data_IF_475752997323
#
_entry.id   IF_475752997323
#
_cell.length_a   1.000
_cell.length_b   1.000
_cell.length_c   1.000
_cell.angle_alpha   90.00
_cell.angle_beta   90.00
_cell.angle_gamma   90.00
#
_symmetry.space_group_name_H-M   'P 1'
#
loop_
_entity.id
_entity.type
_entity.pdbx_description
1 polymer ?
#
# COMPACT_ATOMS: atom_id res chain seq x y z
N UNK A 1 32.38 14.74 -0.26
CA UNK A 1 31.77 13.78 0.67
C UNK A 1 30.28 14.25 1.03
N UNK A 2 30.16 15.73 2.13
CA UNK A 2 28.85 16.00 2.90
C UNK A 2 27.99 16.30 1.49
N UNK A 3 28.04 16.21 0.45
CA UNK A 3 27.08 16.13 -0.71
C UNK A 3 26.32 14.67 -0.90
N UNK A 4 27.91 13.90 -0.67
CA UNK A 4 27.09 12.40 -1.10
C UNK A 4 26.34 11.85 -0.16
N UNK A 5 26.73 12.02 1.33
CA UNK A 5 26.12 11.53 2.48
C UNK A 5 24.65 12.76 2.40
N UNK A 6 24.47 13.54 1.78
CA UNK A 6 23.43 14.11 1.94
C UNK A 6 22.22 13.29 0.49
N UNK A 7 23.05 13.54 -0.45
CA UNK A 7 22.27 12.35 -1.87
C UNK A 7 21.71 11.58 -1.20
N UNK A 8 22.93 10.72 -0.63
CA UNK A 8 21.93 8.81 -0.09
C UNK A 8 21.04 8.96 0.74
N UNK A 9 21.15 10.54 1.70
CA UNK A 9 20.13 10.43 2.73
C UNK A 9 18.51 10.92 1.87
N UNK A 10 18.48 11.79 1.12
CA UNK A 10 17.57 12.22 0.40
C UNK A 10 17.15 10.99 -0.60
N UNK A 11 17.92 10.10 -1.52
CA UNK A 11 17.57 8.84 -1.72
C UNK A 11 17.22 7.82 -0.77
N UNK A 12 16.92 7.47 0.67
CA UNK A 12 16.59 6.64 1.39
C UNK A 12 15.21 7.24 1.64
N UNK A 13 14.95 8.91 1.97
CA UNK A 13 13.71 9.19 2.39
C UNK A 13 12.77 9.05 1.16
N UNK A 14 13.24 9.35 -0.22
CA UNK A 14 12.54 8.56 -1.27
C UNK A 14 12.00 7.55 -1.15
N UNK A 15 12.95 6.59 -0.96
CA UNK A 15 12.56 5.19 -0.93
C UNK A 15 11.58 4.65 0.15
N UNK A 16 11.34 5.50 1.46
CA UNK A 16 10.61 5.02 2.54
C UNK A 16 9.22 5.67 1.68
N UNK A 17 9.48 6.81 1.14
CA UNK A 17 8.25 7.72 0.79
C UNK A 17 7.07 6.76 -0.54
N UNK A 18 8.58 6.25 -1.33
CA UNK A 18 7.36 4.93 -2.23
C UNK A 18 7.03 3.40 -2.13
N UNK A 19 7.33 3.32 -0.82
CA UNK A 19 7.21 2.22 0.11
C UNK A 19 7.76 1.05 -0.01
N UNK A 20 9.39 1.66 -0.44
CA UNK A 20 10.41 0.05 -0.23
C UNK A 20 11.11 0.67 1.00
N UNK A 21 10.52 0.46 2.10
CA UNK A 21 10.86 0.30 3.40
C UNK A 21 12.23 -0.24 4.23
N UNK A 22 12.12 -1.20 3.22
CA UNK A 22 12.89 -3.07 3.82
C UNK A 22 14.54 -2.00 2.88
N UNK A 23 14.42 -2.02 1.54
CA UNK A 23 15.79 -1.13 0.54
C UNK A 23 16.11 -0.19 1.75
N UNK A 24 15.51 1.24 2.32
CA UNK A 24 15.64 2.15 3.00
C UNK A 24 16.20 1.35 4.34
N UNK A 25 15.41 0.94 4.80
CA UNK A 25 16.69 0.16 6.07
C UNK A 25 17.89 -0.50 6.02
N UNK A 26 17.92 -1.47 4.73
CA UNK A 26 19.00 -1.88 4.60
C UNK A 26 20.22 -0.56 3.82
N UNK A 27 20.07 0.35 3.05
CA UNK A 27 21.04 1.31 2.70
C UNK A 27 21.09 1.74 4.34
N UNK A 28 20.29 2.12 5.09
CA UNK A 28 20.27 3.17 6.72
C UNK A 28 21.51 2.07 6.85
N UNK A 29 21.59 1.15 7.02
CA UNK A 29 22.50 0.00 8.11
C UNK A 29 23.71 -0.16 7.23
N UNK A 30 23.96 -0.23 5.84
CA UNK A 30 25.35 -0.41 5.21
C UNK A 30 25.78 1.10 5.04
N UNK A 31 25.00 2.38 5.15
CA UNK A 31 26.06 3.61 5.76
C UNK A 31 26.38 3.47 7.42
N UNK A 32 25.55 2.54 8.09
CA UNK A 32 26.03 3.23 9.53
C UNK A 32 27.38 2.42 9.09
N UNK A 33 27.48 1.19 8.80
CA UNK A 33 28.55 0.40 8.91
C UNK A 33 29.59 0.85 8.31
N UNK A 34 29.98 1.51 7.19
CA UNK A 34 30.61 2.49 6.46
C UNK A 34 31.04 3.53 7.53
N UNK A 35 30.33 4.28 7.90
CA UNK A 35 30.39 5.38 8.59
C UNK A 35 31.32 4.94 10.31
N UNK A 36 30.92 4.14 10.68
CA UNK A 36 31.69 3.20 11.99
C UNK A 36 32.84 2.55 11.42
N UNK A 37 33.37 2.20 9.99
CA UNK A 37 34.60 1.94 9.62
C UNK A 37 35.13 2.98 8.95
N UNK A 38 34.97 4.07 8.94
CA UNK A 38 35.51 5.51 8.59
C UNK A 38 36.05 5.86 9.55
N UNK A 39 35.56 5.73 11.21
CA UNK A 39 35.64 6.35 12.32
C UNK A 39 36.84 6.07 12.47
N UNK A 40 36.73 4.25 12.82
CA UNK A 40 37.76 3.53 12.72
C UNK A 40 39.07 4.13 12.21
N UNK A 41 39.33 4.50 10.79
CA UNK A 41 40.29 4.73 10.06
C UNK A 41 41.02 5.81 10.50
N UNK A 42 40.29 7.03 10.64
CA UNK A 42 40.88 8.55 11.19
C UNK A 42 41.92 8.12 12.48
N UNK A 43 41.52 7.99 13.29
CA UNK A 43 42.28 7.65 14.45
C UNK A 43 43.79 7.06 14.34
N UNK A 44 43.75 6.02 13.50
CA UNK A 44 44.84 4.76 13.13
C UNK A 44 45.94 5.87 12.19
N UNK A 45 45.32 6.48 11.36
CA UNK A 45 46.21 7.09 10.54
C UNK A 45 46.55 8.60 11.17
N UNK A 46 45.87 9.41 12.04
CA UNK A 46 46.24 10.77 12.76
C UNK A 46 47.55 10.23 13.61
N UNK A 47 47.25 8.87 14.10
CA UNK A 47 48.07 8.73 15.58
C UNK A 47 49.23 7.78 15.64
N UNK A 48 49.60 7.39 14.27
CA UNK A 48 50.88 6.01 14.15
C UNK A 48 51.23 6.40 12.62
N UNK A 49 51.65 8.08 12.34
CA UNK A 49 52.23 7.77 10.79
C UNK A 49 53.39 7.92 10.63
N UNK A 50 54.48 6.47 11.14
CA UNK A 50 55.93 6.47 11.43
C UNK A 50 55.85 4.87 10.34
N UNK A 51 55.71 4.30 10.90
CA UNK A 51 55.72 2.50 10.63
C UNK A 51 54.68 1.43 10.65
N UNK A 52 53.21 2.24 9.71
CA UNK A 52 52.54 1.44 9.15
C UNK A 52 52.37 0.32 8.15
N UNK A 53 52.67 -0.51 8.50
CA UNK A 53 52.81 -1.70 7.51
C UNK A 53 51.48 -1.91 6.50
N UNK A 54 51.24 -2.10 5.16
CA UNK A 54 50.47 -1.36 4.56
C UNK A 54 48.79 -2.38 4.31
N UNK A 55 49.06 -4.04 5.50
CA UNK A 55 48.11 -5.05 5.20
C UNK A 55 46.98 -5.08 5.95
N UNK A 56 46.97 -4.35 7.00
CA UNK A 56 45.85 -4.14 7.79
C UNK A 56 44.15 -3.37 7.71
N UNK A 57 44.85 -2.21 6.70
CA UNK A 57 43.91 -1.29 6.64
C UNK A 57 43.43 -1.74 5.05
N UNK A 58 43.72 -2.51 4.18
CA UNK A 58 42.93 -3.39 3.09
C UNK A 58 41.79 -4.03 4.01
N UNK A 59 41.31 -4.87 4.62
CA UNK A 59 40.20 -5.08 5.48
C UNK A 59 39.20 -3.66 5.61
N UNK A 60 39.11 -3.10 6.29
CA UNK A 60 38.32 -1.85 6.64
C UNK A 60 38.07 -1.00 5.45
N UNK A 61 38.78 -0.11 4.87
CA UNK A 61 38.53 0.00 3.11
C UNK A 61 38.10 -0.69 2.31
N UNK A 62 38.19 -2.27 2.48
CA UNK A 62 37.18 -2.92 1.53
C UNK A 62 35.74 -3.27 2.21
N UNK A 63 35.55 -3.05 3.53
CA UNK A 63 34.54 -2.98 4.10
C UNK A 63 33.33 -1.53 3.48
N UNK A 64 34.09 -0.58 3.90
CA UNK A 64 33.65 0.56 3.27
C UNK A 64 32.96 0.94 1.73
N UNK A 65 34.26 0.09 0.79
CA UNK A 65 33.82 0.63 -0.03
C UNK A 65 32.70 -0.60 -0.74
N UNK A 66 32.63 -1.61 -0.57
CA UNK A 66 31.63 -2.55 -0.37
C UNK A 66 30.48 -1.89 0.42
N UNK A 67 29.77 -1.65 1.69
CA UNK A 67 28.60 -1.10 2.28
C UNK A 67 28.37 0.00 1.32
N UNK A 68 29.31 1.31 1.16
CA UNK A 68 28.98 2.20 0.15
C UNK A 68 28.46 1.62 -1.29
N UNK A 69 29.06 0.95 -1.90
CA UNK A 69 28.72 0.05 -3.55
C UNK A 69 27.27 -0.65 -3.39
N UNK A 70 26.92 -1.80 -2.09
CA UNK A 70 25.46 -2.17 -1.80
C UNK A 70 24.52 -1.25 -1.87
N UNK A 71 25.25 0.47 -0.81
CA UNK A 71 24.21 0.88 -0.64
C UNK A 71 23.80 1.60 -2.08
N UNK A 72 24.61 2.01 -3.05
CA UNK A 72 24.37 3.10 -4.27
C UNK A 72 23.33 1.97 -5.16
N UNK A 73 23.84 0.95 -4.86
CA UNK A 73 22.99 -0.67 -5.94
C UNK A 73 21.78 -0.69 -5.58
N UNK A 74 21.53 -0.78 -4.14
CA UNK A 74 20.05 -0.77 -3.94
C UNK A 74 19.43 0.60 -3.85
N UNK A 75 19.65 1.42 -4.08
CA UNK A 75 19.06 2.56 -4.12
C UNK A 75 19.12 3.05 -5.63
N UNK A 76 19.53 2.47 -6.61
CA UNK A 76 19.32 2.67 -8.07
C UNK A 76 18.51 1.56 -8.06
N UNK A 77 18.84 0.64 -7.54
CA UNK A 77 17.48 -0.80 -8.38
C UNK A 77 15.92 -0.46 -7.78
N UNK A 78 16.18 -0.01 -6.42
CA UNK A 78 14.67 0.39 -6.12
C UNK A 78 14.18 1.62 -6.73
N UNK A 79 14.99 2.40 -6.72
CA UNK A 79 14.40 3.51 -8.26
C UNK A 79 14.01 3.19 -9.47
N UNK A 80 15.05 2.43 -10.50
CA UNK A 80 14.45 1.80 -11.34
C UNK A 80 13.28 0.82 -10.66
N UNK A 81 12.62 0.08 -9.93
CA UNK A 81 11.97 -0.80 -10.14
C UNK A 81 10.47 -0.16 -9.57
N UNK A 82 11.03 1.12 -8.73
CA UNK A 82 9.51 1.94 -8.95
C UNK A 82 9.38 2.93 -10.32
N UNK A 83 10.43 3.39 -11.06
CA UNK A 83 9.86 3.92 -11.99
C UNK A 83 9.69 2.97 -13.17
N UNK A 84 9.69 1.47 -13.23
CA UNK A 84 8.96 0.79 -14.08
C UNK A 84 7.96 0.17 -13.41
N UNK A 85 7.50 -0.03 -12.35
CA UNK A 85 5.99 -0.07 -11.55
C UNK A 85 4.86 0.94 -12.25
N UNK A 86 6.00 2.27 -11.87
CA UNK A 86 4.64 3.01 -12.28
C UNK A 86 4.37 3.69 -13.23
N UNK A 87 5.59 3.18 -14.65
CA UNK A 87 5.24 2.93 -15.52
C UNK A 87 4.21 1.54 -16.26
N UNK A 88 4.58 0.44 -15.76
CA UNK A 88 3.65 -0.76 -15.73
C UNK A 88 2.07 -0.21 -15.77
N UNK A 89 1.88 0.12 -14.65
CA UNK A 89 0.60 0.47 -13.88
C UNK A 89 -0.45 1.77 -14.56
N UNK A 90 0.34 2.78 -15.00
CA UNK A 90 -0.06 3.71 -15.74
C UNK A 90 0.60 4.55 -16.79
N UNK A 91 0.79 3.88 -17.74
CA UNK A 91 1.65 4.41 -18.98
C UNK A 91 1.25 5.62 -19.80
N UNK A 92 -0.62 5.40 -19.58
CA UNK A 92 -0.92 6.86 -20.24
C UNK A 92 -1.32 7.61 -19.66
N UNK A 93 -0.93 7.91 -18.35
CA UNK A 93 -0.98 9.24 -17.47
C UNK A 93 0.48 9.53 -17.85
N UNK A 94 0.67 10.99 -18.56
CA UNK A 94 1.66 12.06 -18.85
C UNK A 94 2.52 12.64 -17.71
N UNK A 95 2.14 12.90 -16.64
CA UNK A 95 2.12 13.42 -15.05
C UNK A 95 3.25 12.30 -14.48
N UNK A 96 2.75 10.60 -14.84
CA UNK A 96 3.47 9.68 -14.24
C UNK A 96 4.85 9.22 -15.11
N UNK A 97 4.34 9.35 -16.76
CA UNK A 97 5.29 8.82 -17.14
C UNK A 97 6.75 9.75 -16.87
N UNK A 98 6.60 11.06 -16.81
CA UNK A 98 7.33 12.43 -16.51
C UNK A 98 8.12 11.63 -15.26
N UNK A 99 6.94 11.35 -14.02
CA UNK A 99 8.20 11.14 -12.74
C UNK A 99 8.53 9.87 -13.07
N UNK A 100 8.23 8.81 -13.35
CA UNK A 100 9.35 7.64 -13.82
C UNK A 100 10.39 8.03 -14.87
N UNK A 101 10.24 8.92 -15.32
CA UNK A 101 11.47 9.18 -16.33
C UNK A 101 13.02 10.06 -15.08
N UNK A 102 12.02 10.81 -14.28
CA UNK A 102 12.50 11.24 -13.22
C UNK A 102 13.61 10.44 -12.48
N UNK A 103 12.74 9.61 -12.09
CA UNK A 103 12.85 8.09 -10.79
C UNK A 103 14.33 6.86 -11.74
N UNK A 104 14.24 7.17 -13.19
CA UNK A 104 15.35 6.30 -13.99
C UNK A 104 16.63 7.42 -13.93
N UNK A 105 16.03 8.90 -14.73
CA UNK A 105 17.64 9.82 -13.95
C UNK A 105 17.74 9.54 -12.48
N UNK A 106 17.73 9.86 -11.93
CA UNK A 106 17.94 9.32 -9.94
C UNK A 106 18.90 8.29 -10.22
N UNK A 107 18.17 7.24 -10.40
CA UNK A 107 18.90 5.85 -10.49
C UNK A 107 19.89 5.97 -11.09
N UNK A 108 20.32 6.53 -12.47
CA UNK A 108 21.55 6.77 -13.29
C UNK A 108 22.84 7.42 -12.68
N UNK A 109 22.27 8.51 -11.72
CA UNK A 109 22.91 9.55 -10.93
C UNK A 109 23.07 9.34 -9.95
N UNK A 110 22.87 8.44 -9.14
CA UNK A 110 23.08 7.98 -7.58
C UNK A 110 24.51 7.25 -7.64
N UNK A 111 24.78 6.58 -8.69
CA UNK A 111 26.17 5.97 -8.64
C UNK A 111 27.09 6.97 -9.10
N UNK A 112 27.12 7.83 -10.34
CA UNK A 112 28.50 8.57 -10.41
C UNK A 112 28.78 9.70 -9.74
N UNK A 113 28.19 10.62 -8.67
CA UNK A 113 28.50 11.15 -7.78
C UNK A 113 29.88 10.97 -6.59
N UNK A 114 29.31 9.55 -6.13
CA UNK A 114 29.92 8.87 -5.26
C UNK A 114 31.41 8.33 -5.53
N UNK A 115 31.26 7.74 -7.15
CA UNK A 115 32.20 7.20 -8.05
C UNK A 115 33.08 8.63 -8.29
N UNK A 116 32.58 9.55 -8.69
CA UNK A 116 33.69 10.57 -9.42
C UNK A 116 34.34 11.47 -7.89
N UNK A 117 33.99 11.52 -6.65
CA UNK A 117 34.67 11.33 -5.13
C UNK A 117 35.36 10.79 -4.81
N UNK A 118 35.33 9.17 -5.45
CA UNK A 118 36.21 8.25 -4.99
C UNK A 118 37.65 8.48 -5.86
N UNK A 119 37.39 9.09 -7.06
CA UNK A 119 38.40 9.19 -7.89
C UNK A 119 39.29 10.34 -7.68
N UNK A 120 38.28 11.23 -7.25
CA UNK A 120 38.92 12.53 -6.56
C UNK A 120 39.75 12.08 -5.30
N UNK A 121 39.53 11.57 -4.54
CA UNK A 121 40.32 11.38 -3.10
C UNK A 121 41.65 10.09 -3.65
N UNK A 122 41.23 9.43 -4.71
CA UNK A 122 42.72 8.72 -4.97
C UNK A 122 43.56 9.65 -5.94
N UNK A 123 43.23 10.93 -6.90
CA UNK A 123 43.93 11.53 -6.94
C UNK A 123 44.73 12.67 -6.04
N UNK A 124 44.04 12.61 -5.14
CA UNK A 124 44.96 13.35 -3.94
C UNK A 124 46.05 12.47 -3.45
N UNK A 125 46.17 11.03 -3.42
CA UNK A 125 47.17 10.65 -2.99
C UNK A 125 48.08 10.07 -4.03
N UNK A 126 47.95 11.27 -5.08
CA UNK A 126 48.91 10.40 -6.05
C UNK A 126 50.29 11.73 -5.89
N UNK A 127 51.41 11.51 -6.55
CA UNK A 127 52.16 12.38 -6.27
C UNK A 127 51.72 13.82 -6.67
N UNK A 128 52.19 15.12 -6.25
CA UNK A 128 51.93 16.70 -5.94
C UNK A 128 51.48 17.20 -7.35
N UNK A 129 52.23 16.83 -8.17
CA UNK A 129 52.42 17.55 -9.42
C UNK A 129 51.35 18.27 -10.32
N UNK A 130 50.46 18.04 -10.32
CA UNK A 130 49.32 18.28 -11.19
C UNK A 130 47.75 17.81 -10.82
N UNK A 131 47.16 18.60 -9.28
CA UNK A 131 45.86 18.24 -9.04
C UNK A 131 45.24 18.75 -10.20
N UNK A 132 44.52 17.64 -10.88
CA UNK A 132 43.81 18.39 -12.00
C UNK A 132 42.42 19.76 -11.47
N UNK A 133 42.65 20.56 -11.55
CA UNK A 133 41.31 21.51 -10.72
C UNK A 133 40.13 20.91 -11.53
N UNK A 134 40.13 21.19 -12.73
CA UNK A 134 38.72 21.15 -13.78
C UNK A 134 38.56 19.68 -13.13
N UNK A 135 38.56 18.60 -12.96
CA UNK A 135 37.98 17.21 -12.63
C UNK A 135 37.17 17.44 -10.88
N UNK A 136 38.06 17.94 -10.21
CA UNK A 136 37.53 18.91 -9.24
C UNK A 136 36.37 19.55 -9.07
N UNK A 137 36.13 20.08 -9.65
CA UNK A 137 35.19 21.80 -10.15
C UNK A 137 33.96 21.02 -10.71
N UNK A 138 34.81 19.87 -11.48
CA UNK A 138 33.46 19.26 -12.40
C UNK A 138 32.78 18.02 -11.12
N UNK A 139 33.61 17.31 -10.01
CA UNK A 139 32.87 16.54 -9.12
C UNK A 139 32.05 17.65 -8.12
N UNK A 140 32.53 18.52 -8.06
CA UNK A 140 31.51 19.54 -7.30
C UNK A 140 30.31 19.79 -8.07
N UNK A 141 30.20 20.30 -9.28
CA UNK A 141 29.35 20.88 -9.90
C UNK A 141 28.30 19.69 -10.53
N UNK A 142 28.82 18.63 -10.62
CA UNK A 142 28.03 17.38 -10.90
C UNK A 142 26.88 16.78 -9.27
N UNK A 143 27.99 16.97 -8.07
CA UNK A 143 27.32 17.09 -6.90
C UNK A 143 26.23 17.77 -6.84
N UNK A 144 26.23 19.20 -7.03
CA UNK A 144 25.34 20.10 -6.76
C UNK A 144 24.20 19.95 -7.57
N UNK A 145 24.53 19.45 -8.94
CA UNK A 145 23.35 18.81 -10.02
C UNK A 145 22.42 17.92 -9.04
N UNK A 146 23.53 16.61 -8.95
CA UNK A 146 22.55 15.73 -8.44
C UNK A 146 22.03 16.07 -7.42
N UNK A 147 21.83 16.51 -6.29
CA UNK A 147 21.66 17.33 -5.37
C UNK A 147 20.27 18.03 -5.63
N UNK A 148 20.20 19.10 -6.04
CA UNK A 148 19.22 20.05 -6.79
C UNK A 148 18.28 18.72 -7.41
N UNK A 149 18.73 17.97 -8.39
CA UNK A 149 17.63 16.94 -9.16
C UNK A 149 17.18 16.51 -8.46
N UNK A 150 17.98 15.75 -7.38
CA UNK A 150 17.53 14.66 -6.31
C UNK A 150 17.05 15.05 -4.95
N UNK A 151 17.07 16.29 -4.58
CA UNK A 151 15.96 16.95 -4.12
C UNK A 151 14.43 17.68 -4.57
N UNK A 152 14.54 17.78 -5.97
CA UNK A 152 13.02 17.69 -6.52
C UNK A 152 13.20 19.48 -6.89
N UNK A 153 14.22 20.21 -6.49
CA UNK A 153 14.11 21.64 -6.75
C UNK A 153 14.48 22.24 -8.58
N UNK A 154 15.01 21.28 -9.11
CA UNK A 154 15.03 21.52 -10.70
C UNK A 154 14.28 20.73 -11.58
N UNK A 155 12.95 21.45 -11.84
CA UNK A 155 12.17 21.09 -12.83
C UNK A 155 11.13 21.45 -13.35
N UNK A 156 10.21 21.22 -14.25
CA UNK A 156 9.21 22.01 -15.34
C UNK A 156 8.23 22.27 -13.99
N UNK A 157 7.92 23.52 -14.60
CA UNK A 157 6.74 24.54 -13.65
C UNK A 157 5.17 23.74 -12.86
N UNK A 158 5.57 22.02 -13.18
CA UNK A 158 4.30 21.54 -12.76
C UNK A 158 5.09 20.71 -11.26
N UNK A 159 5.72 21.49 -10.52
CA UNK A 159 6.33 20.91 -8.97
C UNK A 159 5.57 21.76 -7.83
N UNK A 160 4.46 22.44 -8.00
CA UNK A 160 4.41 23.55 -7.39
C UNK A 160 3.24 22.82 -6.00
N UNK A 161 3.33 20.98 -6.55
CA UNK A 161 2.77 19.81 -5.87
C UNK A 161 3.43 18.18 -5.96
N UNK A 162 4.98 18.47 -5.67
CA UNK A 162 5.66 17.11 -6.07
C UNK A 162 5.42 16.35 -5.20
N UNK A 163 4.57 16.38 -3.72
CA UNK A 163 4.20 15.22 -3.09
C UNK A 163 2.90 14.57 -3.17
N UNK A 164 1.78 15.63 -4.35
CA UNK A 164 0.85 14.85 -5.21
C UNK A 164 1.01 13.61 -5.85
N UNK A 165 2.12 14.13 -6.77
CA UNK A 165 2.38 12.95 -7.92
C UNK A 165 3.45 11.83 -6.96
N UNK A 166 4.15 11.90 -5.96
CA UNK A 166 4.36 10.62 -5.21
C UNK A 166 3.26 10.09 -4.55
N UNK A 167 2.50 10.84 -3.83
CA UNK A 167 1.19 10.40 -2.82
C UNK A 167 0.57 9.61 -4.11
N UNK A 168 0.35 10.43 -5.43
CA UNK A 168 -0.88 9.36 -6.64
C UNK A 168 -0.08 8.10 -6.75
N UNK A 169 1.31 7.91 -7.06
CA UNK A 169 2.17 6.49 -6.86
C UNK A 169 1.66 5.60 -5.71
N UNK A 170 1.91 6.27 -4.46
CA UNK A 170 1.61 5.93 -3.05
C UNK A 170 0.16 4.90 -2.98
N UNK A 171 -0.45 6.17 -3.03
CA UNK A 171 -2.06 5.78 -3.73
C UNK A 171 -2.37 4.26 -4.71
N UNK A 172 -1.63 4.37 -5.15
CA UNK A 172 -1.71 3.38 -6.11
C UNK A 172 -1.28 2.09 -5.97
N UNK A 173 -0.39 1.93 -4.75
CA UNK A 173 0.04 0.85 -3.87
C UNK A 173 -0.65 0.19 -2.70
N UNK A 174 -1.67 0.76 -2.68
CA UNK A 174 -2.91 0.29 -1.81
C UNK A 174 -3.59 0.37 -1.10
N UNK A 175 -4.71 1.25 -0.79
CA UNK A 175 -5.79 1.21 0.16
C UNK A 175 -6.95 1.80 -0.15
N UNK A 176 -7.75 1.09 -1.44
CA UNK A 176 -9.32 1.96 -1.54
C UNK A 176 -10.25 1.56 -0.22
N UNK A 177 -11.39 1.84 0.41
CA UNK A 177 -12.52 2.50 -0.37
C UNK A 177 -12.65 3.75 0.66
N UNK A 178 -13.00 5.02 0.29
CA UNK A 178 -14.21 5.89 -0.17
C UNK A 178 -13.73 7.37 -0.28
N UNK A 179 -14.48 8.10 -0.62
CA UNK A 179 -15.06 9.43 -0.94
C UNK A 179 -14.28 9.77 0.66
N UNK A 180 -13.67 11.15 0.81
CA UNK A 180 -12.87 11.20 2.04
C UNK A 180 -13.83 11.96 2.94
N UNK A 181 -15.34 12.03 2.65
CA UNK A 181 -16.23 12.93 3.68
C UNK A 181 -17.54 11.87 4.22
N UNK A 182 -17.57 10.75 3.89
CA UNK A 182 -18.87 9.78 4.70
C UNK A 182 -18.39 8.46 4.81
N UNK A 183 -18.62 7.82 5.55
CA UNK A 183 -18.61 6.10 5.79
C UNK A 183 -20.35 5.48 5.31
N UNK A 184 -20.56 5.51 4.09
CA UNK A 184 -22.18 5.12 4.16
C UNK A 184 -22.11 3.16 3.74
N UNK A 185 -22.72 3.21 4.79
CA UNK A 185 -22.75 1.49 4.56
C UNK A 185 -24.22 1.13 3.26
N UNK A 186 -23.66 0.35 2.91
CA UNK A 186 -24.18 -0.28 1.44
C UNK A 186 -24.73 -1.89 1.64
N UNK A 187 -26.19 -2.18 1.86
CA UNK A 187 -26.19 -3.18 2.36
C UNK A 187 -26.62 -4.49 1.13
N UNK A 188 -25.78 -3.95 -0.35
CA UNK A 188 -26.66 -4.65 -1.25
C UNK A 188 -27.61 -3.90 -1.55
N UNK A 189 -28.06 -3.92 -2.91
CA UNK A 189 -29.55 -3.76 -3.35
C UNK A 189 -29.70 -4.74 -4.73
N UNK A 190 -31.07 -5.37 -4.95
CA UNK A 190 -31.53 -6.43 -5.75
C UNK A 190 -32.07 -5.68 -6.64
N UNK A 191 -32.46 -5.72 -7.93
CA UNK A 191 -33.85 -4.75 -8.43
C UNK A 191 -34.23 -5.90 -9.32
N UNK A 192 -35.77 -5.94 -8.71
CA UNK A 192 -36.12 -6.89 -9.55
C UNK A 192 -36.66 -7.19 -10.92
N UNK A 193 -36.38 -5.98 -11.53
CA UNK A 193 -36.32 -5.16 -12.90
C UNK A 193 -35.03 -5.63 -13.53
N UNK A 194 -34.11 -5.70 -12.81
CA UNK A 194 -32.43 -6.11 -13.56
C UNK A 194 -32.45 -6.96 -14.26
N UNK A 195 -31.84 -7.36 -15.74
CA UNK A 195 -31.54 -8.31 -16.22
C UNK A 195 -29.83 -8.65 -15.49
N UNK A 196 -29.18 -8.03 -14.74
CA UNK A 196 -27.31 -8.14 -14.27
C UNK A 196 -27.64 -7.72 -13.08
N UNK A 197 -26.55 -9.06 -12.70
CA UNK A 197 -26.40 -8.63 -11.22
C UNK A 197 -24.74 -8.33 -10.59
N UNK A 198 -24.15 -7.40 -10.05
CA UNK A 198 -22.87 -7.21 -9.75
C UNK A 198 -22.47 -7.91 -8.46
N UNK A 199 -22.08 -8.98 -8.82
CA UNK A 199 -21.85 -10.14 -7.14
C UNK A 199 -20.55 -10.20 -6.40
N UNK A 200 -19.69 -9.49 -7.19
CA UNK A 200 -18.31 -9.80 -6.77
C UNK A 200 -17.36 -8.17 -7.16
N UNK A 201 -17.05 -7.40 -6.61
CA UNK A 201 -16.46 -6.10 -7.26
C UNK A 201 -14.93 -5.71 -6.02
N UNK A 202 -14.54 -5.13 -7.04
CA UNK A 202 -12.53 -5.22 -6.70
C UNK A 202 -12.84 -3.84 -5.58
N UNK A 203 -12.79 -3.77 -4.33
CA UNK A 203 -12.52 -2.68 -3.59
C UNK A 203 -11.29 -1.19 -3.68
N UNK A 204 -10.64 -2.11 -4.82
CA UNK A 204 -9.30 -1.11 -5.01
C UNK A 204 -10.07 -0.25 -5.82
N UNK A 205 -11.18 0.32 -6.59
CA UNK A 205 -11.55 0.75 -7.86
C UNK A 205 -12.50 1.62 -6.83
N UNK A 206 -12.26 2.97 -6.76
CA UNK A 206 -13.28 3.33 -5.70
C UNK A 206 -14.37 4.04 -6.40
N UNK A 207 -13.86 4.61 -7.54
CA UNK A 207 -14.70 5.42 -8.40
C UNK A 207 -15.84 4.60 -8.83
N UNK A 208 -15.71 3.18 -9.50
CA UNK A 208 -15.91 2.43 -10.37
C UNK A 208 -17.28 1.58 -9.12
N UNK A 209 -17.16 1.92 -7.86
CA UNK A 209 -17.30 1.26 -6.71
C UNK A 209 -18.91 2.23 -6.56
N UNK A 210 -18.17 3.73 -6.35
CA UNK A 210 -19.26 4.65 -6.29
C UNK A 210 -19.98 4.70 -7.21
N UNK A 211 -19.88 4.80 -8.71
CA UNK A 211 -20.49 4.45 -9.76
C UNK A 211 -21.29 3.01 -10.00
N UNK A 212 -21.20 2.17 -9.49
CA UNK A 212 -22.04 1.02 -9.23
C UNK A 212 -23.02 0.90 -7.86
N UNK A 213 -22.79 1.72 -7.14
CA UNK A 213 -23.63 2.07 -5.62
C UNK A 213 -24.33 3.22 -6.25
N UNK A 214 -24.03 4.06 -7.07
CA UNK A 214 -25.22 4.69 -7.39
C UNK A 214 -25.79 4.76 -8.52
N UNK A 215 -25.55 3.81 -9.32
CA UNK A 215 -26.29 3.07 -10.56
C UNK A 215 -27.62 1.98 -9.45
N UNK A 216 -27.00 1.17 -8.87
CA UNK A 216 -27.89 -0.15 -7.80
C UNK A 216 -28.75 0.83 -7.26
N UNK A 217 -28.71 2.30 -6.91
CA UNK A 217 -29.79 3.19 -6.13
C UNK A 217 -30.34 3.30 -7.00
N UNK A 218 -30.73 3.64 -8.45
CA UNK A 218 -31.73 4.01 -9.23
C UNK A 218 -32.78 2.95 -9.32
N UNK A 219 -33.71 3.63 -9.97
CA UNK A 219 -35.27 2.44 -9.89
C UNK A 219 -34.97 1.07 -10.99
N UNK A 220 -34.04 1.67 -11.64
CA UNK A 220 -34.05 0.66 -12.92
C UNK A 220 -32.88 0.44 -13.40
N UNK A 221 -31.99 0.30 -12.50
CA UNK A 221 -30.77 0.32 -11.90
C UNK A 221 -30.21 -1.53 -12.15
N UNK A 222 -28.75 -1.19 -12.45
CA UNK A 222 -28.22 -2.55 -12.43
C UNK A 222 -28.06 -3.04 -10.71
N UNK A 223 -28.59 -4.65 -10.89
CA UNK A 223 -28.67 -5.35 -9.27
C UNK A 223 -26.69 -4.91 -8.94
N UNK A 224 -27.02 -4.89 -7.42
CA UNK A 224 -25.38 -5.10 -6.57
C UNK A 224 -25.43 -5.52 -5.81
N UNK A 225 -25.14 -6.81 -5.50
CA UNK A 225 -25.46 -8.05 -4.33
C UNK A 225 -24.07 -7.22 -3.13
N UNK A 226 -23.04 -7.05 -3.83
CA UNK A 226 -22.04 -6.42 -3.13
C UNK A 226 -22.23 -5.75 -1.73
N UNK A 227 -21.71 -5.79 -0.75
CA UNK A 227 -22.09 -5.30 0.68
C UNK A 227 -20.74 -4.85 1.49
N UNK A 228 -21.29 -3.61 2.11
CA UNK A 228 -20.09 -2.70 2.51
C UNK A 228 -20.72 -1.95 3.62
N UNK A 229 -20.03 -2.99 5.16
CA UNK A 229 -20.57 -2.54 6.36
C UNK A 229 -19.28 -1.45 7.12
N UNK A 230 -20.41 -0.58 7.75
CA UNK A 230 -19.05 0.17 8.40
C UNK A 230 -19.40 0.79 9.65
N UNK A 231 -20.28 0.16 10.26
CA UNK A 231 -20.75 0.39 11.66
C UNK A 231 -21.12 -0.64 12.73
N UNK A 232 -21.30 -0.76 13.70
CA UNK A 232 -22.09 -1.88 14.12
C UNK A 232 -23.50 -1.91 13.97
N UNK A 233 -24.34 -1.01 13.20
CA UNK A 233 -25.41 -0.63 13.69
C UNK A 233 -25.85 -1.62 12.46
N UNK A 234 -25.32 -1.16 10.73
CA UNK A 234 -24.66 -1.75 9.67
C UNK A 234 -24.50 -3.16 9.44
N UNK A 235 -23.51 -4.16 10.67
CA UNK A 235 -23.33 -5.27 11.12
C UNK A 235 -21.79 -6.15 11.19
N UNK A 236 -20.98 -4.21 10.94
CA UNK A 236 -19.55 -4.52 11.19
C UNK A 236 -18.97 -5.45 12.63
N UNK A 237 -18.32 -6.43 12.88
CA UNK A 237 -18.33 -6.93 13.92
C UNK A 237 -19.63 -7.93 14.16
N UNK A 238 -20.39 -8.18 13.76
CA UNK A 238 -21.90 -9.07 14.17
C UNK A 238 -21.58 -10.80 13.14
N UNK A 239 -21.87 -11.20 13.98
CA UNK A 239 -21.73 -12.69 13.59
C UNK A 239 -23.24 -13.21 12.71
N UNK A 240 -23.16 -13.88 11.53
CA UNK A 240 -24.59 -14.67 11.27
C UNK A 240 -24.38 -16.07 11.20
N UNK A 241 -25.28 -16.62 11.82
CA UNK A 241 -25.21 -18.30 11.58
C UNK A 241 -25.42 -19.16 10.44
N UNK A 242 -24.69 -19.72 10.54
CA UNK A 242 -24.08 -20.62 9.12
C UNK A 242 -25.23 -21.90 9.19
N UNK A 243 -26.43 -22.22 8.31
CA UNK A 243 -27.00 -22.78 8.18
C UNK A 243 -26.53 -24.54 7.75
N UNK A 244 -25.17 -24.46 7.48
CA UNK A 244 -24.13 -25.61 7.35
C UNK A 244 -23.93 -26.50 8.50
N UNK A 245 -24.02 -25.27 9.65
CA UNK A 245 -23.14 -25.76 11.16
C UNK A 245 -24.19 -25.17 12.26
N UNK A 246 -24.81 -25.77 12.59
CA UNK A 246 -26.03 -25.78 13.64
C UNK A 246 -25.17 -25.25 14.92
N UNK A 247 -25.54 -24.31 15.45
CA UNK A 247 -24.62 -23.14 16.59
C UNK A 247 -23.33 -22.36 16.31
N UNK A 248 -22.83 -22.46 14.89
CA UNK A 248 -21.67 -21.65 14.67
C UNK A 248 -22.25 -20.90 13.46
N UNK A 249 -21.59 -19.56 13.09
CA UNK A 249 -21.42 -18.81 12.30
C UNK A 249 -20.31 -19.20 10.76
N UNK A 250 -20.97 -18.50 10.28
CA UNK A 250 -19.44 -18.25 8.64
C UNK A 250 -18.27 -18.62 9.23
N UNK A 251 -17.61 -17.68 10.25
CA UNK A 251 -16.40 -17.29 10.46
C UNK A 251 -15.64 -17.86 10.04
N UNK A 252 -15.71 -19.69 10.81
CA UNK A 252 -14.67 -21.02 10.73
C UNK A 252 -14.61 -21.46 9.37
N UNK A 253 -15.66 -21.25 8.69
CA UNK A 253 -15.87 -21.86 7.01
C UNK A 253 -15.09 -20.66 5.90
N UNK A 254 -15.09 -19.32 6.74
CA UNK A 254 -14.55 -18.37 5.80
C UNK A 254 -12.96 -18.01 6.01
N UNK A 255 -12.50 -18.06 7.13
CA UNK A 255 -11.66 -17.82 7.77
C UNK A 255 -10.40 -19.40 8.43
N UNK A 256 -11.29 -20.06 8.85
CA UNK A 256 -10.74 -21.14 9.85
C UNK A 256 -10.61 -20.22 11.03
N UNK A 257 -9.75 -20.46 12.48
CA UNK A 257 -9.58 -20.10 13.39
C UNK A 257 -8.25 -18.89 13.40
N UNK A 258 -8.92 -17.88 13.80
CA UNK A 258 -7.88 -16.50 13.62
C UNK A 258 -7.18 -16.61 13.96
N UNK A 259 -6.04 -16.16 14.51
CA UNK A 259 -4.71 -15.60 15.61
C UNK A 259 -5.41 -14.91 16.46
N UNK A 260 -4.76 -15.04 17.82
CA UNK A 260 -4.37 -13.48 18.36
C UNK A 260 -4.40 -11.95 18.49
N UNK A 261 -3.47 -11.96 17.32
CA UNK A 261 -2.85 -10.20 17.03
C UNK A 261 -4.30 -9.90 15.63
N UNK A 262 -5.33 -11.08 15.22
CA UNK A 262 -6.22 -9.97 14.84
C UNK A 262 -7.20 -9.53 15.53
N UNK A 263 -6.93 -9.75 16.83
CA UNK A 263 -8.30 -8.62 17.96
C UNK A 263 -6.86 -7.48 18.09
N UNK A 264 -5.96 -7.41 17.62
CA UNK A 264 -5.07 -5.95 18.11
C UNK A 264 -4.78 -4.90 17.14
N UNK A 265 -5.15 -3.96 17.05
CA UNK A 265 -5.28 -3.02 16.00
C UNK A 265 -4.65 -1.79 16.00
N UNK A 266 -3.36 -1.53 15.31
CA UNK A 266 -2.33 -1.00 16.13
C UNK A 266 -2.21 0.42 15.38
N UNK A 267 -2.32 1.57 15.59
CA UNK A 267 -2.22 2.82 14.52
C UNK A 267 -0.65 3.60 15.05
N UNK A 268 0.32 3.51 14.26
CA UNK A 268 1.16 4.90 14.22
C UNK A 268 0.78 6.39 14.10
N UNK A 269 0.72 7.04 14.67
CA UNK A 269 0.48 8.13 14.97
C UNK A 269 1.42 9.33 13.51
N UNK A 270 2.56 8.81 13.93
CA UNK A 270 3.53 9.52 13.02
C UNK A 270 2.95 9.15 11.51
N UNK A 271 3.17 7.51 11.44
CA UNK A 271 2.69 7.09 10.12
C UNK A 271 1.05 8.09 9.45
N UNK A 272 0.58 7.71 10.46
CA UNK A 272 -0.97 8.46 9.93
C UNK A 272 -1.09 9.95 9.86
N UNK A 273 -0.19 10.62 10.74
CA UNK A 273 -0.24 12.35 10.41
C UNK A 273 0.64 12.39 8.67
N UNK A 274 1.64 11.42 8.66
CA UNK A 274 2.25 11.66 7.13
C UNK A 274 1.43 11.20 5.86
N UNK A 275 0.59 10.15 6.14
CA UNK A 275 -0.34 9.94 5.30
C UNK A 275 -1.65 11.18 5.06
N UNK A 276 -1.98 11.23 6.14
CA UNK A 276 -3.33 12.97 6.13
C UNK A 276 -2.50 14.03 6.33
N UNK A 277 -2.38 14.72 5.20
CA UNK A 277 -1.56 15.59 5.31
C UNK A 277 -2.10 17.09 6.21
N UNK A 278 -3.37 17.08 6.28
CA UNK A 278 -4.19 18.04 7.18
C UNK A 278 -4.69 17.57 8.92
N UNK A 279 -4.46 18.21 9.65
CA UNK A 279 -4.54 18.07 11.27
C UNK A 279 -6.24 17.70 11.23
N UNK A 280 -7.12 17.97 10.09
CA UNK A 280 -8.25 17.35 10.52
C UNK A 280 -8.64 16.31 9.56
N UNK A 281 -7.93 15.65 8.52
CA UNK A 281 -8.29 14.54 8.04
C UNK A 281 -7.00 13.62 8.61
N UNK A 282 -6.07 13.92 9.51
CA UNK A 282 -5.48 12.97 10.48
C UNK A 282 -6.51 12.43 11.60
N UNK A 283 -6.91 13.69 12.12
CA UNK A 283 -8.31 13.24 13.12
C UNK A 283 -9.29 12.25 12.98
N UNK A 284 -9.87 12.88 12.03
CA UNK A 284 -10.84 11.84 11.09
C UNK A 284 -10.39 10.61 10.67
N UNK A 285 -8.91 10.40 10.36
CA UNK A 285 -8.56 8.87 10.49
C UNK A 285 -8.48 8.16 11.32
N UNK A 286 -7.71 8.76 12.45
CA UNK A 286 -8.02 8.43 13.87
C UNK A 286 -8.93 7.76 14.36
N UNK A 287 -10.20 8.96 14.07
CA UNK A 287 -11.74 8.37 14.69
C UNK A 287 -12.62 7.54 14.14
N UNK A 288 -12.27 7.28 12.77
CA UNK A 288 -12.37 5.96 12.19
C UNK A 288 -12.06 4.91 12.64
N UNK A 289 -10.29 4.74 12.74
CA UNK A 289 -9.72 3.27 13.21
C UNK A 289 -10.28 3.27 14.36
N UNK A 290 -10.60 4.10 15.66
CA UNK A 290 -11.12 3.92 16.79
C UNK A 290 -12.88 3.15 16.58
N UNK A 291 -13.74 3.79 15.80
CA UNK A 291 -14.90 3.58 15.60
C UNK A 291 -14.55 2.01 15.27
N UNK A 292 -13.48 1.25 14.08
CA UNK A 292 -13.90 0.49 13.61
C UNK A 292 -13.44 -0.80 14.91
N UNK A 293 -12.31 -0.42 15.52
CA UNK A 293 -11.97 -1.07 16.68
C UNK A 293 -13.09 -1.60 17.68
N UNK A 294 -13.78 -0.48 18.27
CA UNK A 294 -15.09 -0.49 18.72
C UNK A 294 -15.85 -1.60 18.13
N UNK A 295 -16.40 -1.01 17.15
CA UNK A 295 -17.25 -2.18 16.48
C UNK A 295 -17.08 -3.55 16.37
N UNK A 296 -15.82 -3.86 15.68
CA UNK A 296 -15.12 -5.24 15.77
C UNK A 296 -14.82 -5.30 16.85
N UNK A 297 -14.34 -5.35 18.50
CA UNK A 297 -14.38 -5.37 19.43
C UNK A 297 -13.19 -5.73 19.70
N UNK A 298 -12.17 -5.36 18.77
CA UNK A 298 -10.36 -5.44 19.02
C UNK A 298 -10.42 -4.61 19.86
N UNK A 299 -8.78 -4.78 20.60
CA UNK A 299 -8.08 -3.75 21.39
C UNK A 299 -7.66 -2.75 20.08
N UNK A 300 -7.74 -1.57 20.50
CA UNK A 300 -6.66 -0.14 19.81
C UNK A 300 -5.67 -0.03 21.12
N UNK A 301 -4.24 -0.34 19.88
CA UNK A 301 -3.25 0.15 20.44
C UNK A 301 -2.58 1.45 19.84
N UNK A 302 -2.81 2.74 20.11
CA UNK A 302 -2.28 4.27 19.73
C UNK A 302 -0.86 4.20 19.86
N UNK A 303 0.37 4.06 18.72
CA UNK A 303 1.47 4.06 19.13
C UNK A 303 2.27 5.91 19.11
N UNK A 304 2.14 6.26 19.65
CA UNK A 304 2.75 7.95 19.87
C UNK A 304 4.24 7.66 19.78
N UNK A 305 5.03 9.15 20.49
CA UNK A 305 6.41 9.19 20.08
C UNK A 305 7.03 8.66 21.96
N UNK A 306 7.06 7.75 21.81
CA UNK A 306 7.89 7.03 23.04
C UNK A 306 8.66 6.27 22.86
N UNK A 307 9.45 6.25 24.08
CA UNK A 307 10.70 5.12 24.13
C UNK A 307 10.30 3.80 23.70
N UNK A 308 11.56 3.13 23.05
CA UNK A 308 11.50 1.94 22.80
C UNK A 308 10.84 0.77 23.39
N UNK A 309 11.30 0.57 24.62
CA UNK A 309 11.22 -0.37 25.88
C UNK A 309 9.70 0.15 25.98
N UNK A 310 9.35 1.23 26.12
CA UNK A 310 8.07 1.44 26.48
C UNK A 310 6.68 1.24 25.71
N UNK A 311 7.23 0.96 24.40
CA UNK A 311 6.06 0.45 22.75
C UNK A 311 6.14 -0.95 22.91
N UNK A 312 7.45 -1.45 23.09
CA UNK A 312 7.20 -3.01 23.10
C UNK A 312 7.09 -3.45 24.97
N UNK A 313 6.69 -2.79 25.82
CA UNK A 313 6.02 -3.11 26.98
C UNK A 313 4.45 -3.39 26.97
N UNK A 314 4.05 -2.39 26.11
CA UNK A 314 2.54 -2.06 25.66
C UNK A 314 2.19 -2.99 24.63
N UNK A 315 2.98 -3.18 23.75
CA UNK A 315 2.15 -3.78 23.19
C UNK A 315 2.51 -5.05 23.49
N UNK A 316 3.30 -6.06 24.44
CA UNK A 316 3.22 -7.44 24.79
C UNK A 316 2.04 -7.22 25.83
N UNK A 317 1.54 -6.54 26.60
CA UNK A 317 0.62 -5.82 27.55
C UNK A 317 -0.84 -6.72 26.59
N UNK A 318 -0.97 -5.77 25.22
CA UNK A 318 -1.97 -5.56 24.59
C UNK A 318 -1.61 -6.83 23.91
N UNK A 319 -0.91 -7.75 23.11
CA UNK A 319 -1.09 -8.87 22.53
C UNK A 319 -1.83 -10.07 23.79
N UNK A 320 -1.39 -10.02 25.11
CA UNK A 320 -2.38 -10.95 25.99
C UNK A 320 -3.49 -10.78 26.36
N UNK A 321 -4.25 -9.54 26.15
CA UNK A 321 -5.14 -8.76 26.08
C UNK A 321 -6.09 -9.42 24.77
N UNK A 322 -4.83 -9.21 23.75
CA UNK A 322 -5.97 -9.78 22.39
C UNK A 322 -5.78 -11.67 22.12
N UNK A 323 -5.21 -11.62 23.24
CA UNK A 323 -5.47 -13.30 23.30
C UNK A 323 -6.49 -13.86 24.08
N UNK A 324 -6.35 -12.90 25.04
CA UNK A 324 -8.01 -13.73 26.20
C UNK A 324 -9.54 -12.88 25.11
N UNK A 325 -9.62 -12.01 24.33
CA UNK A 325 -10.37 -11.06 23.64
C UNK A 325 -10.67 -12.41 22.28
N UNK A 326 -9.66 -13.01 21.77
CA UNK A 326 -9.36 -14.43 20.95
C UNK A 326 -9.68 -15.65 21.15
N UNK A 327 -9.97 -15.77 22.23
CA UNK A 327 -10.08 -17.32 22.96
C UNK A 327 -11.61 -17.11 23.32
N UNK A 328 -11.98 -16.14 24.13
CA UNK A 328 -13.47 -15.62 23.80
C UNK A 328 -14.58 -15.73 22.81
N UNK A 329 -14.00 -15.36 21.60
CA UNK A 329 -14.51 -15.37 20.76
C UNK A 329 -14.40 -16.49 20.04
N UNK A 330 -13.53 -17.09 20.52
CA UNK A 330 -13.55 -19.03 19.66
C UNK A 330 -12.89 -18.64 18.52
N UNK A 331 -11.71 -17.89 18.42
CA UNK A 331 -11.30 -17.83 17.73
C UNK A 331 -11.74 -17.29 16.15
N UNK A 332 -12.87 -16.28 16.60
CA UNK A 332 -13.78 -15.97 15.37
C UNK A 332 -13.58 -14.90 14.47
N UNK A 333 -13.57 -14.02 13.58
CA UNK A 333 -13.02 -13.15 12.76
C UNK A 333 -14.02 -11.92 13.99
N UNK A 334 -12.95 -11.18 14.53
CA UNK A 334 -13.56 -9.75 14.88
C UNK A 334 -14.43 -8.69 14.30
N UNK A 335 -14.15 -8.30 12.94
CA UNK A 335 -14.75 -8.02 11.75
C UNK A 335 -15.96 -8.42 11.55
N UNK A 336 -16.18 -9.77 12.07
CA UNK A 336 -17.82 -10.52 11.62
C UNK A 336 -17.92 -10.94 10.24
N UNK A 337 -19.44 -11.78 10.27
CA UNK A 337 -19.52 -12.62 9.12
C UNK A 337 -20.54 -12.01 8.20
N UNK A 338 -21.66 -11.16 9.15
CA UNK A 338 -22.81 -10.96 8.88
C UNK A 338 -22.68 -10.32 7.60
N UNK A 339 -21.74 -9.90 6.87
CA UNK A 339 -21.35 -9.23 5.31
C UNK A 339 -21.79 -10.22 4.45
N UNK A 340 -20.74 -11.45 4.97
CA UNK A 340 -21.36 -12.84 3.81
C UNK A 340 -22.47 -13.30 4.14
N UNK A 341 -23.39 -12.93 4.89
CA UNK A 341 -25.34 -13.84 5.20
C UNK A 341 -25.82 -12.62 4.14
N UNK A 342 -25.92 -11.64 4.39
CA UNK A 342 -26.20 -10.32 3.79
C UNK A 342 -26.01 -10.56 1.95
N UNK A 343 -24.21 -10.45 1.88
CA UNK A 343 -24.08 -10.63 0.23
C UNK A 343 -24.95 -11.50 0.13
N UNK A 344 -24.61 -12.68 0.97
CA UNK A 344 -25.02 -14.41 0.30
C UNK A 344 -26.96 -14.27 -0.19
N UNK A 345 -27.82 -13.85 0.35
CA UNK A 345 -28.77 -13.39 0.46
C UNK A 345 -29.37 -12.83 -0.83
N UNK A 346 -28.42 -11.58 -1.48
CA UNK A 346 -28.65 -10.92 -2.57
C UNK A 346 -28.15 -11.84 -3.45
N UNK A 347 -27.00 -12.32 -3.58
CA UNK A 347 -26.62 -13.08 -5.27
C UNK A 347 -27.71 -14.52 -5.48
N UNK A 348 -28.40 -14.97 -4.35
CA UNK A 348 -29.31 -15.75 -4.32
C UNK A 348 -30.46 -15.35 -4.74
N UNK A 349 -30.81 -14.03 -3.98
CA UNK A 349 -32.23 -13.49 -4.67
C UNK A 349 -32.04 -12.99 -6.05
N UNK A 350 -30.53 -12.80 -6.49
CA UNK A 350 -30.57 -12.37 -8.02
C UNK A 350 -30.91 -13.18 -8.81
N UNK A 351 -29.77 -14.53 -8.52
CA UNK A 351 -29.60 -16.07 -9.39
C UNK A 351 -31.27 -16.56 -9.14
N UNK A 352 -32.37 -16.28 -8.26
CA UNK A 352 -33.64 -16.71 -8.06
C UNK A 352 -34.17 -15.85 -9.26
N UNK A 353 -34.42 -14.75 -9.23
CA UNK A 353 -34.47 -13.52 -10.37
C UNK A 353 -34.17 -13.86 -11.93
N UNK A 354 -33.38 -14.57 -12.15
CA UNK A 354 -33.01 -14.94 -13.21
C UNK A 354 -32.10 -14.09 -14.25
N UNK A 355 -31.35 -13.30 -13.24
CA UNK A 355 -30.04 -12.18 -13.47
C UNK A 355 -28.95 -12.65 -14.06
N UNK A 356 -28.28 -12.37 -14.46
CA UNK A 356 -26.57 -12.49 -15.24
C UNK A 356 -26.04 -12.26 -14.26
N UNK A 357 -25.11 -12.97 -13.39
CA UNK A 357 -24.31 -12.78 -12.06
C UNK A 357 -22.79 -12.22 -13.05
N UNK A 358 -22.38 -11.34 -12.37
CA UNK A 358 -21.45 -10.87 -13.27
C UNK A 358 -20.06 -10.22 -11.88
N UNK A 359 -18.79 -11.03 -11.61
CA UNK A 359 -17.78 -10.96 -11.35
C UNK A 359 -16.69 -10.04 -11.72
N UNK A 360 -16.42 -9.22 -11.09
CA UNK A 360 -14.60 -8.38 -11.63
C UNK A 360 -14.04 -8.74 -10.81
N UNK A 361 -12.43 -8.89 -11.72
CA UNK A 361 -11.22 -8.75 -11.29
C UNK A 361 -10.52 -7.74 -11.18
N UNK A 362 -9.19 -7.64 -10.40
CA UNK A 362 -8.21 -6.96 -10.72
C UNK A 362 -7.85 -6.86 -12.30
N UNK A 363 -7.66 -5.50 -12.96
CA UNK A 363 -7.23 -5.49 -13.95
C UNK A 363 -5.61 -6.79 -14.61
N UNK A 364 -6.17 -6.80 -15.74
CA UNK A 364 -5.36 -7.95 -16.05
C UNK A 364 -5.21 -9.44 -15.63
N UNK A 365 -6.05 -9.52 -14.42
CA UNK A 365 -5.96 -10.89 -13.91
C UNK A 365 -7.82 -11.26 -13.83
N UNK A 366 -8.22 -11.48 -14.85
CA UNK A 366 -9.53 -12.08 -15.08
C UNK A 366 -9.69 -13.59 -14.74
N UNK A 367 -10.62 -14.52 -13.99
CA UNK A 367 -10.32 -15.68 -13.67
C UNK A 367 -9.44 -16.47 -12.85
N UNK A 368 -8.11 -15.39 -12.24
CA UNK A 368 -6.99 -15.78 -11.65
C UNK A 368 -7.57 -15.77 -9.90
N UNK A 369 -7.50 -16.60 -9.08
CA UNK A 369 -7.07 -16.44 -8.23
C UNK A 369 -8.37 -17.06 -6.91
N UNK A 370 -9.55 -18.16 -7.99
CA UNK A 370 -9.86 -18.99 -7.59
C UNK A 370 -9.70 -20.23 -6.12
N UNK A 371 -10.25 -20.19 -4.96
CA UNK A 371 -10.28 -21.41 -4.05
C UNK A 371 -11.27 -21.86 -4.00
N UNK A 372 -11.34 -23.51 -3.86
CA UNK A 372 -12.30 -24.40 -3.43
C UNK A 372 -13.12 -23.99 -2.24
N UNK A 373 -14.06 -23.73 -1.90
CA UNK A 373 -14.87 -23.31 -0.85
C UNK A 373 -14.21 -24.27 0.51
N UNK A 374 -14.26 -25.22 0.62
CA UNK A 374 -13.19 -26.17 0.94
C UNK A 374 -12.34 -25.60 1.83
N UNK A 375 -11.24 -25.02 0.79
CA UNK A 375 -9.78 -24.90 0.63
C UNK A 375 -9.69 -23.27 1.58
N UNK A 376 -11.03 -22.70 1.82
CA UNK A 376 -11.53 -21.33 2.54
C UNK A 376 -10.80 -20.76 3.45
N UNK A 377 -10.94 -22.05 4.73
CA UNK A 377 -10.28 -21.89 5.86
C UNK A 377 -9.01 -21.76 6.28
N UNK A 378 -8.18 -22.34 5.18
CA UNK A 378 -6.85 -23.17 5.26
C UNK A 378 -6.25 -21.91 5.08
N UNK A 379 -5.45 -21.21 5.99
CA UNK A 379 -4.45 -20.20 5.82
C UNK A 379 -3.45 -19.79 4.95
N UNK A 380 -2.51 -21.37 4.59
CA UNK A 380 -1.33 -21.34 3.89
C UNK A 380 -2.47 -21.63 2.34
N UNK A 381 -2.99 -22.29 1.90
CA UNK A 381 -4.05 -22.02 0.52
C UNK A 381 -3.88 -20.36 0.44
N UNK A 382 -4.67 -19.82 1.16
CA UNK A 382 -5.34 -18.09 1.31
C UNK A 382 -3.86 -16.97 1.07
N UNK A 383 -3.14 -17.70 1.51
CA UNK A 383 -1.94 -17.07 1.51
C UNK A 383 -0.96 -17.13 0.18
N UNK A 384 -0.91 -18.20 -0.03
CA UNK A 384 -0.09 -18.76 -1.37
C UNK A 384 -1.28 -18.25 -2.64
N UNK A 385 -2.16 -18.14 -2.74
CA UNK A 385 -3.09 -17.65 -3.72
C UNK A 385 -3.18 -16.31 -3.74
N UNK A 386 -3.27 -15.58 -2.87
CA UNK A 386 -2.91 -14.02 -2.72
C UNK A 386 -2.14 -13.21 -3.36
N UNK A 387 -0.89 -14.07 -3.62
CA UNK A 387 0.81 -13.56 -4.01
C UNK A 387 0.08 -13.11 -5.59
N UNK A 388 -0.89 -14.02 -6.32
CA UNK A 388 -0.98 -14.04 -7.82
C UNK A 388 -2.65 -13.19 -8.16
N UNK A 389 -3.68 -13.69 -7.38
CA UNK A 389 -4.81 -13.36 -7.27
C UNK A 389 -5.30 -12.21 -8.26
N UNK A 390 -6.47 -11.90 -8.80
CA UNK A 390 -7.31 -11.47 -8.89
C UNK A 390 -8.42 -10.99 -8.47
N UNK A 391 -8.42 -11.94 -7.15
CA UNK A 391 -9.78 -11.20 -6.28
C UNK A 391 -9.11 -10.54 -4.96
N UNK A 392 -9.78 -9.63 -4.56
CA UNK A 392 -10.04 -9.22 -2.94
C UNK A 392 -10.03 -10.26 -2.15
N UNK A 393 -10.23 -10.22 -0.94
CA UNK A 393 -10.12 -11.03 0.08
C UNK A 393 -11.35 -11.34 0.21
N UNK A 394 -12.73 -10.57 0.66
CA UNK A 394 -13.86 -10.93 0.21
C UNK A 394 -14.40 -11.41 -0.86
N UNK A 395 -14.02 -10.97 -2.12
CA UNK A 395 -14.82 -11.52 -3.16
C UNK A 395 -13.57 -12.84 -3.14
N UNK A 396 -12.61 -13.55 -2.88
CA UNK A 396 -12.29 -14.67 -3.01
C UNK A 396 -13.50 -15.58 -2.32
N UNK A 397 -14.11 -15.27 -1.37
CA UNK A 397 -15.11 -16.31 -0.70
C UNK A 397 -16.24 -15.92 -1.05
N UNK A 398 -16.93 -15.34 -1.82
CA UNK A 398 -17.87 -14.64 -2.66
C UNK A 398 -17.54 -15.60 -3.95
N UNK A 399 -16.39 -15.31 -4.77
CA UNK A 399 -16.20 -16.51 -6.06
C UNK A 399 -16.25 -17.99 -5.58
N UNK A 400 -15.80 -18.62 -4.40
CA UNK A 400 -15.75 -20.00 -4.09
C UNK A 400 -17.42 -20.14 -3.99
N UNK A 401 -17.94 -19.43 -2.97
CA UNK A 401 -19.55 -19.68 -2.92
C UNK A 401 -19.96 -19.84 -4.37
N UNK A 402 -19.83 -19.14 -4.98
CA UNK A 402 -21.08 -19.15 -6.05
C UNK A 402 -20.54 -20.84 -7.31
N UNK A 403 -18.52 -20.53 -6.91
CA UNK A 403 -18.71 -22.44 -7.52
C UNK A 403 -19.32 -23.43 -6.85
N UNK A 404 -19.32 -23.08 -5.55
CA UNK A 404 -19.51 -24.34 -4.44
C UNK A 404 -21.25 -24.86 -4.72
N UNK A 405 -22.34 -23.62 -5.07
CA UNK A 405 -23.55 -23.90 -4.87
C UNK A 405 -23.88 -24.12 -6.76
N UNK A 406 -22.94 -23.89 -7.57
CA UNK A 406 -23.54 -24.09 -8.79
C UNK A 406 -23.82 -23.29 -9.65
N UNK A 407 -23.86 -21.73 -9.12
CA UNK A 407 -24.43 -20.48 -9.59
C UNK A 407 -23.66 -19.61 -10.50
N UNK A 408 -23.87 -20.04 -11.54
CA UNK A 408 -23.45 -19.30 -12.58
C UNK A 408 -23.02 -17.84 -12.98
N UNK A 409 -21.87 -17.11 -13.11
CA UNK A 409 -21.91 -16.10 -13.59
C UNK A 409 -20.59 -15.63 -14.17
N UNK A 410 -20.58 -14.35 -14.99
CA UNK A 410 -19.68 -14.07 -16.01
C UNK A 410 -18.23 -13.34 -15.04
N UNK A 411 -17.31 -14.23 -15.88
CA UNK A 411 -15.91 -13.20 -15.23
C UNK A 411 -15.70 -11.76 -16.29
N UNK A 412 -15.05 -11.02 -15.46
CA UNK A 412 -14.89 -9.52 -15.98
C UNK A 412 -13.59 -8.96 -15.62
N UNK A 413 -13.07 -8.70 -16.59
CA UNK A 413 -11.75 -7.25 -15.78
C UNK A 413 -12.69 -6.24 -15.97
N UNK A 414 -12.06 -5.45 -14.62
CA UNK A 414 -12.68 -3.88 -13.92
C UNK A 414 -12.43 -2.98 -15.15
N UNK A 415 -11.53 -2.93 -16.39
CA UNK A 415 -11.43 -2.47 -17.96
C UNK A 415 -12.82 -2.17 -18.52
N UNK A 416 -13.62 -3.55 -18.14
CA UNK A 416 -14.73 -3.63 -19.15
C UNK A 416 -16.16 -3.43 -18.10
N UNK A 417 -15.84 -2.53 -17.22
CA UNK A 417 -17.19 -2.19 -16.21
C UNK A 417 -17.72 -0.83 -17.19
N UNK A 418 -17.13 -0.07 -17.27
CA UNK A 418 -17.72 0.72 -18.24
C UNK A 418 -19.03 0.49 -19.32
N UNK A 419 -18.75 -0.94 -20.25
CA UNK A 419 -19.08 -1.80 -20.74
C UNK A 419 -20.45 -1.92 -20.61
N UNK A 420 -20.07 -3.00 -19.18
CA UNK A 420 -21.36 -3.38 -18.45
C UNK A 420 -22.22 -2.21 -18.13
N UNK A 421 -21.92 -1.26 -17.62
CA UNK A 421 -22.79 -0.09 -17.23
C UNK A 421 -23.19 0.52 -18.36
N UNK A 422 -22.70 0.74 -19.29
CA UNK A 422 -23.09 1.24 -20.91
C UNK A 422 -24.37 0.48 -21.54
N UNK A 423 -24.05 -0.92 -21.75
CA UNK A 423 -24.89 -1.49 -21.89
C UNK A 423 -26.54 -1.75 -21.17
N UNK A 424 -26.45 -1.62 -20.15
CA UNK A 424 -27.54 -1.34 -18.99
C UNK A 424 -28.44 -0.16 -19.08
N UNK A 425 -28.05 0.55 -20.16
CA UNK A 425 -28.65 1.71 -20.16
C UNK A 425 -28.57 3.25 -19.47
N UNK A 426 -27.31 2.91 -18.51
CA UNK A 426 -26.62 3.90 -17.43
C UNK A 426 -25.78 4.87 -18.60
N UNK A 427 -26.21 5.70 -19.32
CA UNK A 427 -25.42 6.32 -20.22
C UNK A 427 -24.39 7.60 -19.32
N UNK A 428 -23.11 7.46 -18.73
CA UNK A 428 -22.57 7.93 -17.68
C UNK A 428 -22.33 9.48 -17.99
N UNK A 429 -22.91 10.14 -18.43
CA UNK A 429 -23.22 11.38 -17.79
C UNK A 429 -22.51 12.50 -16.79
N UNK A 430 -20.94 11.77 -16.53
CA UNK A 430 -20.38 12.38 -15.52
C UNK A 430 -19.38 13.22 -15.55
N UNK A 431 -19.08 13.55 -16.79
CA UNK A 431 -18.12 14.42 -17.84
C UNK A 431 -18.22 15.92 -17.57
N UNK A 432 -19.28 16.62 -17.00
CA UNK A 432 -20.34 17.45 -17.48
C UNK A 432 -20.34 18.46 -16.53
N UNK A 433 -21.08 17.86 -14.81
CA UNK A 433 -21.47 18.72 -13.85
C UNK A 433 -21.34 18.08 -12.90
N UNK A 434 -20.26 18.05 -11.72
CA UNK A 434 -20.49 18.32 -10.07
C UNK A 434 -21.73 18.54 -9.89
N UNK A 435 -22.34 18.11 -9.03
CA UNK A 435 -23.25 18.90 -8.35
C UNK A 435 -22.96 19.70 -7.31
N UNK A 436 -23.90 20.76 -7.24
CA UNK A 436 -24.12 21.77 -6.00
C UNK A 436 -23.94 21.67 -4.79
N UNK A 437 -22.77 21.54 -4.14
CA UNK A 437 -22.25 21.30 -2.96
C UNK A 437 -23.32 22.72 -2.15
N UNK A 438 -24.27 22.36 -1.65
CA UNK A 438 -25.15 23.79 -0.70
C UNK A 438 -26.68 22.99 -0.98
N UNK A 439 -26.98 22.29 0.11
CA UNK A 439 -28.41 22.67 0.31
C UNK A 439 -28.54 22.09 1.92
N UNK A 440 -28.22 22.84 2.84
CA UNK A 440 -28.69 23.18 4.14
C UNK A 440 -30.33 22.29 4.37
N UNK A 441 -30.28 21.43 5.42
CA UNK A 441 -31.20 20.79 5.72
C UNK A 441 -31.29 20.82 7.20
N UNK A 442 -32.17 22.35 7.13
CA UNK A 442 -33.18 22.59 8.55
C UNK A 442 -33.44 21.37 8.64
N UNK A 443 -33.33 21.30 10.43
CA UNK A 443 -34.45 20.74 11.17
C UNK A 443 -33.95 20.10 12.45
#
# INVERSE_FOLDING_TARGET
MLCNAAQMQMTNLKLQALGFHISARLCKTCMCVALCAALVDIPIFVFWFQDWTMGEDLLLKTIFFCCCAATLLVQSYGLCHAASRALCLAWHDAAIRTTAACLYINAALVIPGPLLSGLGALAFHAPRDEIDILLLTADASLQVLNVLLLSGLVGPQQWARPMEALQKLAEIHGFGLSSKAKRIAFPGRVNPASSNCIVSFPGKYSEQWDAAVLAANSQEGVSLACVFLTDRASGLGQHADNPHSLGSCWCHALYGSLPANTYLSVVDVQQLQEEHGTQSEYQQALDFKKADAVAMGQLLLIKQDQAHLDWERQLAEALKEAEARCLANHGRAPWGCRWFEEWRKNARDAAELGQTLHVFYFEGKTGQGKIAWQELSDPKVREKVRSYSGLGASQTAEVAYLDKEGLSYVEHDIREFEILMGASGITASWAANPPPCDAQVQH
#
